data_IF_559230626700
#
_entry.id   IF_559230626700
#
_cell.length_a   1.000
_cell.length_b   1.000
_cell.length_c   1.000
_cell.angle_alpha   90.00
_cell.angle_beta   90.00
_cell.angle_gamma   90.00
#
_symmetry.space_group_name_H-M   'P 1'
#
loop_
_entity.id
_entity.type
_entity.pdbx_description
1 polymer ?
#
# COMPACT_ATOMS: atom_id res chain seq x y z
N UNK A 1 -6.69 16.20 11.62
CA UNK A 1 -6.31 15.77 12.78
C UNK A 1 -5.02 14.88 12.80
N UNK A 2 -4.25 14.63 14.06
CA UNK A 2 -2.76 14.23 13.91
C UNK A 2 -3.40 12.53 14.31
N UNK A 3 -3.08 11.40 13.79
CA UNK A 3 -3.98 9.94 13.52
C UNK A 3 -2.59 10.05 14.82
N UNK A 4 -3.11 9.14 16.23
CA UNK A 4 -1.94 8.88 16.95
C UNK A 4 -2.31 7.13 17.63
N UNK A 5 -1.84 6.85 17.91
CA UNK A 5 -2.29 5.36 18.95
C UNK A 5 -2.59 5.83 20.55
N UNK A 6 -3.71 5.19 20.67
CA UNK A 6 -4.41 5.50 21.90
C UNK A 6 -3.49 4.69 22.96
N UNK A 7 -2.76 3.32 22.70
CA UNK A 7 -2.27 2.37 23.47
C UNK A 7 -0.62 2.91 23.77
N UNK A 8 0.04 3.37 22.88
CA UNK A 8 1.39 3.82 22.73
C UNK A 8 1.91 5.51 22.28
N UNK A 9 0.67 6.51 22.31
CA UNK A 9 0.23 7.46 22.28
C UNK A 9 1.51 8.17 21.10
N UNK A 10 1.89 6.98 19.89
CA UNK A 10 2.97 6.94 18.86
C UNK A 10 2.02 7.20 17.54
N UNK A 11 2.64 8.36 17.22
CA UNK A 11 2.08 9.29 15.64
C UNK A 11 2.08 8.62 14.34
N UNK A 12 3.25 7.43 14.20
CA UNK A 12 3.57 6.39 13.53
C UNK A 12 2.13 5.68 13.68
N UNK A 13 0.91 5.87 12.63
CA UNK A 13 0.28 5.45 12.35
C UNK A 13 -0.19 5.15 10.70
N UNK A 14 -0.74 3.59 10.54
CA UNK A 14 -0.87 3.62 8.89
C UNK A 14 -2.06 2.94 8.34
N UNK A 15 -3.42 4.29 7.78
CA UNK A 15 -4.10 3.95 7.64
C UNK A 15 -4.41 2.64 6.67
N UNK A 16 -5.74 1.64 6.61
CA UNK A 16 -5.77 0.81 5.72
C UNK A 16 -5.59 0.98 4.57
N UNK A 17 -6.21 2.51 3.90
CA UNK A 17 -6.01 2.85 2.81
C UNK A 17 -4.85 3.22 1.83
N UNK A 18 -3.64 3.92 3.11
CA UNK A 18 -2.46 4.11 2.72
C UNK A 18 -1.93 2.30 2.76
N UNK A 19 -2.26 1.35 3.80
CA UNK A 19 -1.35 0.50 3.29
C UNK A 19 -1.75 -0.63 1.74
N UNK A 20 -2.68 -0.63 1.72
CA UNK A 20 -3.41 -0.95 0.27
C UNK A 20 -2.35 -0.26 -1.00
N UNK A 21 -2.66 1.13 -1.25
CA UNK A 21 -2.28 1.98 -1.83
C UNK A 21 -0.38 1.28 -2.04
N UNK A 22 0.08 1.60 -0.99
CA UNK A 22 1.75 1.01 -0.68
C UNK A 22 1.86 -0.18 -1.44
N UNK A 23 0.93 -1.26 -0.99
CA UNK A 23 1.12 -2.28 -1.44
C UNK A 23 0.67 -2.38 -2.90
N UNK A 24 0.14 -2.01 -3.54
CA UNK A 24 -0.60 -2.23 -5.29
C UNK A 24 0.48 -1.21 -5.73
N UNK A 25 1.26 -0.21 -5.35
CA UNK A 25 2.28 0.66 -6.25
C UNK A 25 3.49 -0.09 -5.60
N UNK A 26 3.99 -0.44 -4.67
CA UNK A 26 4.78 -1.62 -4.41
C UNK A 26 5.17 -2.96 -6.16
N UNK A 27 3.79 -3.60 -5.96
CA UNK A 27 3.77 -4.38 -6.83
C UNK A 27 3.44 -4.16 -8.14
N UNK A 28 3.04 -3.10 -8.65
CA UNK A 28 3.19 -2.18 -9.50
C UNK A 28 4.62 -1.76 -10.24
N UNK A 29 5.20 -1.33 -9.24
CA UNK A 29 6.89 -1.03 -9.33
C UNK A 29 8.00 -2.54 -9.55
N UNK A 30 7.17 -3.51 -8.85
CA UNK A 30 7.92 -4.78 -8.97
C UNK A 30 7.89 -5.65 -10.63
N UNK A 31 6.60 -5.11 -11.23
CA UNK A 31 6.22 -5.28 -12.32
C UNK A 31 7.06 -4.48 -13.47
N UNK A 32 7.01 -3.22 -13.30
CA UNK A 32 8.25 -2.30 -14.06
C UNK A 32 9.28 -3.08 -14.25
N UNK A 33 10.43 -3.28 -12.56
CA UNK A 33 11.41 -3.60 -12.44
C UNK A 33 11.58 -4.58 -13.49
N UNK A 34 10.98 -5.87 -13.17
CA UNK A 34 10.71 -7.27 -13.92
C UNK A 34 10.83 -7.05 -15.32
N UNK A 35 9.92 -5.99 -16.09
CA UNK A 35 9.71 -5.46 -17.27
C UNK A 35 10.97 -4.93 -18.16
N UNK A 36 11.90 -3.70 -17.52
CA UNK A 36 12.75 -3.26 -18.03
C UNK A 36 14.07 -4.20 -17.56
N UNK A 37 14.10 -5.33 -17.12
CA UNK A 37 15.27 -6.55 -16.93
C UNK A 37 15.69 -7.68 -18.05
N UNK A 38 14.49 -7.54 -18.73
CA UNK A 38 13.98 -8.36 -19.78
C UNK A 38 14.78 -8.31 -20.98
N UNK A 39 15.50 -7.06 -21.00
CA UNK A 39 16.36 -6.14 -22.15
C UNK A 39 17.28 -6.18 -21.69
N UNK A 40 18.11 -6.68 -21.11
CA UNK A 40 19.38 -7.01 -20.76
C UNK A 40 20.45 -6.25 -21.73
N UNK A 41 20.11 -6.15 -23.21
CA UNK A 41 21.27 -5.69 -24.02
C UNK A 41 20.45 -4.51 -24.30
N UNK A 42 19.54 -3.92 -24.33
CA UNK A 42 18.66 -2.61 -25.04
C UNK A 42 19.19 -1.44 -24.47
N UNK A 43 19.33 -0.32 -25.19
CA UNK A 43 19.40 0.89 -24.49
C UNK A 43 18.42 1.49 -23.61
N UNK A 44 18.66 2.63 -22.45
CA UNK A 44 18.11 2.96 -21.61
C UNK A 44 16.51 3.20 -21.56
N UNK A 45 16.01 3.61 -22.92
CA UNK A 45 15.27 4.29 -23.58
C UNK A 45 14.00 2.89 -23.42
N UNK A 46 14.36 1.30 -24.08
CA UNK A 46 14.36 0.50 -24.43
C UNK A 46 13.65 -0.35 -23.29
N UNK A 47 14.60 -0.18 -22.17
CA UNK A 47 14.58 -0.77 -20.98
C UNK A 47 12.95 -0.12 -20.15
N UNK A 48 13.12 0.91 -20.06
CA UNK A 48 11.91 1.95 -19.46
C UNK A 48 10.64 1.82 -20.21
N UNK A 49 10.84 1.41 -21.64
CA UNK A 49 9.44 1.25 -21.83
C UNK A 49 9.13 0.23 -22.20
N UNK A 50 9.78 -1.27 -21.75
CA UNK A 50 9.03 -2.04 -21.99
C UNK A 50 8.93 -2.48 -20.08
N UNK A 51 9.87 -1.32 -19.55
CA UNK A 51 8.98 -1.31 -17.73
C UNK A 51 7.83 -0.93 -17.59
N UNK A 52 7.53 0.13 -18.31
CA UNK A 52 6.34 0.34 -18.74
C UNK A 52 5.01 -0.19 -19.11
N UNK A 53 5.36 -0.96 -20.22
CA UNK A 53 4.63 -1.76 -20.16
C UNK A 53 4.23 -3.04 -19.36
N UNK A 54 5.39 -3.17 -18.85
CA UNK A 54 4.79 -4.69 -18.06
C UNK A 54 4.06 -3.89 -16.48
N UNK A 55 3.86 -2.67 -16.39
CA UNK A 55 2.66 -2.05 -15.34
C UNK A 55 1.80 -2.95 -15.30
N UNK A 56 1.31 -3.10 -16.66
CA UNK A 56 -0.35 -3.97 -17.05
C UNK A 56 -0.91 -4.67 -16.55
N UNK A 57 0.21 -5.74 -17.01
CA UNK A 57 -0.12 -7.37 -16.64
C UNK A 57 0.43 -7.85 -14.95
N UNK A 58 0.67 -6.90 -14.36
CA UNK A 58 1.55 -6.91 -13.42
C UNK A 58 -0.13 -6.34 -12.24
N UNK A 59 -0.70 -5.55 -12.78
CA UNK A 59 -1.92 -5.16 -12.28
C UNK A 59 -2.43 -6.28 -11.37
N UNK A 60 -3.33 -7.61 -11.78
CA UNK A 60 -3.78 -8.19 -11.12
C UNK A 60 -3.57 -8.63 -10.02
N UNK A 61 -2.22 -9.02 -10.06
CA UNK A 61 -1.14 -9.49 -8.90
C UNK A 61 -0.95 -8.43 -7.75
N UNK A 62 -0.57 -7.50 -8.44
CA UNK A 62 -0.20 -6.01 -7.23
C UNK A 62 -1.75 -5.77 -6.55
N UNK A 63 -3.09 -5.73 -7.12
CA UNK A 63 -4.43 -5.60 -6.91
C UNK A 63 -4.79 -6.85 -5.73
N UNK A 64 -4.75 -8.37 -6.34
CA UNK A 64 -4.43 -9.36 -5.25
C UNK A 64 -3.86 -9.31 -3.44
N UNK A 65 -2.55 -8.56 -4.22
CA UNK A 65 -1.66 -8.58 -3.19
C UNK A 65 -2.02 -7.26 -2.18
N UNK A 66 -2.63 -6.14 -2.58
CA UNK A 66 -3.32 -5.23 -1.42
C UNK A 66 -4.58 -5.41 -1.02
N UNK A 67 -5.03 -6.19 -1.54
CA UNK A 67 -6.81 -6.79 -0.91
C UNK A 67 -5.81 -8.17 0.05
N UNK A 68 -5.07 -8.94 -0.05
CA UNK A 68 -4.69 -9.73 0.66
C UNK A 68 -4.19 -8.57 2.25
N UNK A 69 -3.58 -7.84 1.84
CA UNK A 69 -3.11 -6.74 3.15
C UNK A 69 -4.21 -6.34 3.78
N UNK A 70 -5.13 -6.09 2.82
CA UNK A 70 -6.60 -5.58 4.03
C UNK A 70 -7.00 -6.29 4.85
N UNK A 71 -7.19 -7.43 4.03
CA UNK A 71 -7.88 -8.80 4.65
C UNK A 71 -6.97 -9.03 5.69
N UNK A 72 -6.19 -9.45 5.69
CA UNK A 72 -5.29 -10.33 6.75
C UNK A 72 -4.26 -9.38 7.98
N UNK A 73 -3.83 -8.14 7.49
CA UNK A 73 -2.72 -7.15 8.66
C UNK A 73 -4.00 -5.96 9.04
N UNK A 74 -5.24 -5.94 8.47
CA UNK A 74 -6.16 -5.26 9.16
C UNK A 74 -7.20 -5.72 9.97
N UNK A 75 -7.60 -6.93 9.34
CA UNK A 75 -8.93 -7.53 9.97
C UNK A 75 -10.07 -6.67 10.08
N UNK A 76 -10.41 -5.79 9.13
CA UNK A 76 -11.64 -4.46 9.52
C UNK A 76 -11.28 -3.83 10.47
N UNK A 77 -10.36 -2.94 10.84
CA UNK A 77 -10.12 -2.20 11.16
C UNK A 77 -8.99 -0.99 10.32
N UNK A 78 -9.15 0.64 10.78
CA UNK A 78 -9.18 1.47 9.68
C UNK A 78 -7.49 1.62 9.64
N UNK A 79 -6.92 1.52 11.17
CA UNK A 79 -5.27 1.90 11.50
C UNK A 79 -4.77 1.08 12.01
N UNK A 80 -3.36 0.94 11.91
CA UNK A 80 -2.33 0.26 12.15
C UNK A 80 -1.36 0.52 13.17
N UNK A 81 -1.12 0.96 14.22
CA UNK A 81 0.34 1.73 14.86
C UNK A 81 1.11 0.78 14.77
N UNK A 82 2.44 1.02 13.61
CA UNK A 82 3.75 1.00 12.90
C UNK A 82 4.72 0.83 14.50
N UNK A 83 4.47 1.14 15.17
CA UNK A 83 5.13 1.28 16.89
C UNK A 83 5.04 -0.28 17.44
N UNK A 84 3.23 -0.24 18.07
CA UNK A 84 3.23 -1.36 18.90
C UNK A 84 2.43 -2.55 18.37
N UNK A 85 2.31 -2.11 17.05
CA UNK A 85 1.49 -3.22 16.55
C UNK A 85 -0.16 -3.06 16.39
N UNK A 86 -1.08 -2.17 17.47
CA UNK A 86 -2.16 -2.04 17.66
C UNK A 86 -3.29 -2.00 16.56
N UNK A 87 -3.83 -2.42 15.98
CA UNK A 87 -5.55 -2.48 15.19
C UNK A 87 -6.35 -2.02 16.12
N UNK A 88 -6.69 -0.76 15.19
CA UNK A 88 -8.03 0.48 15.84
C UNK A 88 -8.78 1.44 14.96
N UNK A 89 -9.89 1.41 14.85
CA UNK A 89 -10.88 2.09 13.84
C UNK A 89 -10.46 3.61 13.92
N UNK A 90 -10.90 4.60 12.92
CA UNK A 90 -10.63 5.85 13.05
C UNK A 90 -11.68 6.28 13.79
N UNK A 91 -11.44 7.11 14.41
CA UNK A 91 -12.74 7.86 15.43
C UNK A 91 -13.46 8.95 14.37
N UNK A 92 -14.16 8.35 13.93
CA UNK A 92 -15.29 9.16 13.44
C UNK A 92 -15.68 10.58 14.49
N UNK A 93 -14.98 11.85 15.24
CA UNK A 93 -15.66 12.40 15.61
C UNK A 93 -17.27 12.34 15.43
N UNK A 94 -18.14 11.84 15.97
CA UNK A 94 -19.50 11.85 15.76
C UNK A 94 -19.63 13.38 16.27
N UNK A 95 -19.96 14.59 15.07
CA UNK A 95 -20.30 15.26 15.09
C UNK A 95 -21.69 15.55 16.41
N UNK A 96 -21.69 15.53 17.61
CA UNK A 96 -23.06 15.95 18.07
C UNK A 96 -23.63 17.14 18.03
N UNK A 97 -24.63 16.94 17.37
CA UNK A 97 -26.01 17.81 16.98
C UNK A 97 -27.17 17.03 17.21
N UNK A 98 -27.27 17.52 18.40
CA UNK A 98 -28.77 17.26 18.91
C UNK A 98 -29.29 18.40 18.74
#
# INVERSE_FOLDING_TARGET
MNRQCLICDSSAVLTRDAAKGLTLLVGLFNGAIKGARRHHEGSGHAALLSGLAAVTPAYPEARKAAEDVVRFHFAGFDCLCLRCGALFDETVESKGEL
#
